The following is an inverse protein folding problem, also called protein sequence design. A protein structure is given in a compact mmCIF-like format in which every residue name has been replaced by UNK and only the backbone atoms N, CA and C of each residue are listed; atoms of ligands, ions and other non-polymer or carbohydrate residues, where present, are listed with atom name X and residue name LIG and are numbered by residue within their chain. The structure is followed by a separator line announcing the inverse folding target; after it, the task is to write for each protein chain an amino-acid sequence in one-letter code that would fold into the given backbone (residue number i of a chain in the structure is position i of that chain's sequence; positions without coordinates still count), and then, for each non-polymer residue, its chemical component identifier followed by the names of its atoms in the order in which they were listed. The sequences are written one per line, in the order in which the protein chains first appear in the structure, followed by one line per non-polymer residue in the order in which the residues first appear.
data_IF_514580985244
#
_entry.id   IF_514580985244
#
_cell.length_a   1.000
_cell.length_b   1.000
_cell.length_c   1.000
_cell.angle_alpha   90.00
_cell.angle_beta   90.00
_cell.angle_gamma   90.00
#
_symmetry.space_group_name_H-M   'P 1'
#
loop_
_entity.id
_entity.type
_entity.pdbx_description
1 polymer ?
#
# COMPACT_ATOMS: atom_id res chain seq x y z
N UNK A 1 1.37 -11.33 -7.74
CA UNK A 1 1.03 -10.33 -8.65
C UNK A 1 0.90 -8.79 -8.06
N UNK A 2 1.47 -8.52 -6.71
CA UNK A 2 1.46 -7.19 -6.74
C UNK A 2 2.15 -7.28 -5.99
N UNK A 3 2.90 -6.09 -5.00
CA UNK A 3 3.25 -5.71 -4.04
C UNK A 3 3.31 -4.17 -3.58
N UNK A 4 2.54 -3.75 -2.32
CA UNK A 4 2.06 -2.67 -2.05
C UNK A 4 2.60 -2.43 -0.43
N UNK A 5 2.73 -1.45 -0.17
CA UNK A 5 3.90 -0.91 1.34
C UNK A 5 3.53 -0.25 1.84
N UNK A 6 3.03 0.31 3.45
CA UNK A 6 2.74 1.27 3.81
C UNK A 6 3.71 1.60 5.31
N UNK A 7 4.43 2.76 5.35
CA UNK A 7 5.02 2.76 6.23
C UNK A 7 4.64 4.02 7.32
N UNK A 8 4.40 3.78 8.59
CA UNK A 8 4.30 4.96 9.65
C UNK A 8 5.23 5.25 10.24
N UNK A 9 5.68 6.49 10.44
CA UNK A 9 6.60 7.69 11.01
C UNK A 9 6.06 8.69 12.01
N UNK A 10 6.07 9.10 12.70
CA UNK A 10 6.01 10.12 13.61
C UNK A 10 5.62 11.65 12.86
N UNK A 11 6.66 11.63 11.71
CA UNK A 11 6.72 12.91 10.60
C UNK A 11 5.28 12.56 9.89
N UNK A 12 4.69 11.42 9.69
CA UNK A 12 3.75 11.20 8.46
C UNK A 12 3.69 9.71 8.01
N UNK A 13 3.40 9.51 6.54
CA UNK A 13 3.35 8.38 5.78
C UNK A 13 4.18 8.25 4.36
N UNK A 14 4.41 6.91 4.83
CA UNK A 14 5.46 6.78 2.98
C UNK A 14 3.95 5.30 2.83
N UNK A 15 3.34 5.61 1.44
CA UNK A 15 2.56 5.25 0.93
C UNK A 15 2.86 4.35 -0.68
N UNK A 16 3.15 3.34 -0.96
CA UNK A 16 3.98 3.11 -2.50
C UNK A 16 2.56 1.68 -3.05
N UNK A 17 2.64 1.47 -4.38
CA UNK A 17 2.32 0.05 -4.71
C UNK A 17 2.74 0.29 -6.77
N UNK A 18 3.25 -1.45 -6.52
CA UNK A 18 3.31 -1.60 -7.93
C UNK A 18 2.03 -1.56 -8.83
N UNK A 19 1.85 -1.75 -10.28
CA UNK A 19 1.00 -1.22 -10.90
C UNK A 19 0.44 -2.85 -11.60
N UNK A 20 1.64 -3.82 -11.81
CA UNK A 20 1.65 -4.91 -12.70
C UNK A 20 0.28 -6.10 -11.91
N UNK A 21 -0.44 -6.22 -13.01
CA UNK A 21 -2.02 -6.87 -12.01
C UNK A 21 -2.02 -8.12 -13.02
N UNK A 22 -2.74 -9.27 -12.29
CA UNK A 22 -3.24 -10.06 -12.97
C UNK A 22 -4.47 -10.13 -13.64
N UNK A 23 -5.05 -9.74 -14.73
CA UNK A 23 -6.33 -10.09 -15.12
C UNK A 23 -6.99 -11.28 -16.03
N UNK A 24 -6.37 -11.73 -15.70
CA UNK A 24 -6.82 -13.23 -16.32
C UNK A 24 -5.45 -14.56 -17.16
N UNK A 25 -5.83 -15.88 -17.15
CA UNK A 25 -4.75 -15.94 -17.83
C UNK A 25 -4.12 -15.38 -19.23
N UNK A 26 -2.92 -15.27 -18.95
CA UNK A 26 -1.70 -14.95 -20.35
C UNK A 26 -2.25 -13.16 -19.92
N UNK A 27 -3.60 -12.52 -19.57
CA UNK A 27 -3.39 -11.00 -19.35
C UNK A 27 -2.21 -10.59 -18.61
N UNK A 28 -1.66 -9.53 -18.99
CA UNK A 28 -0.97 -8.73 -17.58
C UNK A 28 -1.52 -7.25 -18.40
N UNK A 29 -2.24 -7.13 -16.71
CA UNK A 29 -2.48 -5.34 -16.53
C UNK A 29 -1.91 -4.48 -15.77
N UNK A 30 -1.65 -2.90 -16.49
CA UNK A 30 -1.01 -2.14 -15.62
C UNK A 30 -2.11 -1.08 -15.21
N UNK A 31 -2.48 -1.73 -13.69
CA UNK A 31 -3.96 -0.90 -12.92
C UNK A 31 -3.19 -0.20 -12.05
N UNK A 32 -3.97 1.03 -11.64
CA UNK A 32 -3.25 1.81 -10.53
C UNK A 32 -3.52 1.12 -8.80
N UNK A 33 -2.70 0.93 -7.90
CA UNK A 33 -3.47 0.04 -6.44
C UNK A 33 -3.61 1.25 -5.59
N UNK A 34 -3.22 2.01 -5.64
CA UNK A 34 -3.58 3.30 -4.40
C UNK A 34 -5.03 4.32 -4.74
N UNK A 35 -5.62 4.37 -4.37
CA UNK A 35 -6.49 4.93 -4.24
C UNK A 35 -6.72 6.16 -3.19
N UNK A 36 -6.98 7.27 -3.69
CA UNK A 36 -6.73 8.55 -2.61
C UNK A 36 -8.21 9.24 -2.78
N UNK A 37 -8.79 9.64 -1.42
CA UNK A 37 -10.35 10.01 -1.07
C UNK A 37 -9.68 11.53 -0.01
N UNK A 38 -10.04 12.69 -0.31
CA UNK A 38 -9.69 13.71 -0.10
C UNK A 38 -10.89 14.49 -0.08
N UNK A 39 -10.64 15.54 1.36
CA UNK A 39 -11.64 16.94 1.31
C UNK A 39 -10.41 17.79 1.99
N UNK A 40 -10.17 18.72 1.07
CA UNK A 40 -8.96 19.95 1.62
C UNK A 40 -9.11 20.27 2.76
N UNK A 41 -8.29 20.14 3.61
CA UNK A 41 -7.89 20.66 4.75
C UNK A 41 -8.64 19.96 5.76
N UNK A 42 -8.53 19.06 5.18
CA UNK A 42 -10.26 18.09 6.56
C UNK A 42 -9.30 16.59 6.29
N UNK A 43 -9.35 15.73 5.44
CA UNK A 43 -9.26 14.32 5.75
C UNK A 43 -8.69 13.91 4.37
N UNK A 44 -7.00 13.15 4.53
CA UNK A 44 -6.99 12.39 3.27
C UNK A 44 -7.08 11.14 3.36
N UNK A 45 -7.84 9.74 2.45
CA UNK A 45 -7.91 8.70 3.31
C UNK A 45 -7.38 7.81 1.75
N UNK A 46 -5.83 6.77 1.69
CA UNK A 46 -5.40 6.62 0.72
C UNK A 46 -5.61 4.50 1.29
N UNK A 47 -6.35 4.41 0.11
CA UNK A 47 -6.48 2.69 -0.18
C UNK A 47 -5.40 2.00 -1.48
N UNK A 48 -4.54 1.45 -1.04
CA UNK A 48 -3.52 0.54 -1.47
C UNK A 48 -4.55 -1.32 -1.41
N UNK A 49 -4.27 -2.07 -2.73
CA UNK A 49 -5.19 -2.79 -3.04
C UNK A 49 -4.33 -4.19 -3.45
N UNK A 50 -4.52 -5.63 -3.04
CA UNK A 50 -3.81 -6.45 -3.31
C UNK A 50 -4.84 -7.81 -3.35
N UNK A 51 -4.86 -8.72 -5.05
CA UNK A 51 -5.39 -9.97 -4.47
C UNK A 51 -6.19 -10.06 -5.70
N UNK A 52 -7.36 -10.62 -6.16
CA UNK A 52 -8.34 -10.36 -7.23
C UNK A 52 -8.36 -8.97 -7.50
N UNK A 53 -8.08 -8.93 -8.76
CA UNK A 53 -8.39 -7.72 -9.59
C UNK A 53 -9.90 -7.17 -9.21
N UNK A 54 -10.72 -7.91 -10.00
CA UNK A 54 -12.26 -8.18 -10.52
C UNK A 54 -12.84 -7.46 -8.70
N UNK A 55 -12.42 -8.22 -7.49
CA UNK A 55 -12.57 -7.88 -5.73
C UNK A 55 -12.35 -6.25 -5.74
N UNK A 56 -10.81 -6.50 -5.74
CA UNK A 56 -10.47 -5.00 -5.14
C UNK A 56 -10.99 -4.03 -6.02
N UNK A 57 -11.20 -4.15 -7.26
CA UNK A 57 -11.94 -3.37 -7.92
C UNK A 57 -13.32 -2.64 -7.57
N UNK A 58 -14.29 -3.79 -7.37
CA UNK A 58 -15.46 -3.47 -6.96
C UNK A 58 -15.17 -3.05 -5.71
N UNK A 59 -14.75 -3.35 -4.70
CA UNK A 59 -14.33 -2.24 -3.19
C UNK A 59 -14.30 -1.13 -3.77
N UNK A 60 -13.19 -1.09 -4.42
CA UNK A 60 -12.81 0.89 -4.65
C UNK A 60 -14.06 1.53 -5.12
N UNK A 61 -14.80 0.84 -6.51
CA UNK A 61 -15.76 1.25 -7.50
C UNK A 61 -17.15 1.48 -6.40
N UNK A 62 -17.29 0.56 -5.17
CA UNK A 62 -18.60 0.85 -3.94
C UNK A 62 -18.53 2.02 -3.32
N UNK A 63 -16.75 1.80 -3.08
CA UNK A 63 -16.54 2.98 -1.87
C UNK A 63 -16.82 4.06 -2.73
N UNK A 64 -16.28 4.39 -4.13
CA UNK A 64 -16.46 5.14 -4.42
C UNK A 64 -18.22 5.85 -4.95
N UNK A 65 -18.82 4.83 -5.16
CA UNK A 65 -20.55 4.99 -5.03
C UNK A 65 -20.93 5.93 -3.74
N UNK A 66 -21.08 5.32 -2.56
CA UNK A 66 -21.17 5.51 -1.56
C UNK A 66 -20.63 7.16 -0.92
N UNK A 67 -19.60 7.65 -1.22
CA UNK A 67 -18.89 8.72 -1.21
C UNK A 67 -19.82 9.88 -2.14
N UNK A 68 -20.31 9.82 -3.33
CA UNK A 68 -21.21 10.34 -3.99
C UNK A 68 -22.24 10.57 -3.94
N UNK A 69 -22.99 9.35 -4.22
CA UNK A 69 -24.43 9.42 -3.55
C UNK A 69 -24.50 9.45 -1.74
N UNK A 70 -24.62 10.28 -1.47
CA UNK A 70 -24.19 11.02 0.47
C UNK A 70 -25.82 10.12 0.75
N UNK A 71 -25.82 8.74 1.09
CA UNK A 71 -27.22 7.99 0.86
C UNK A 71 -27.75 8.73 2.22
N UNK A 72 -29.36 8.96 1.90
CA UNK A 72 -29.95 9.69 3.23
C UNK A 72 -29.71 8.50 4.05
N UNK A 73 -29.22 9.16 5.18
CA UNK A 73 -29.24 8.14 6.06
C UNK A 73 -30.24 7.98 7.22
N UNK A 74 -31.73 8.06 6.29
CA UNK A 74 -33.17 8.82 6.94
C UNK A 74 -33.36 7.11 6.89
N UNK A 75 -32.62 5.90 6.52
CA UNK A 75 -33.46 4.27 6.51
C UNK A 75 -32.64 3.53 7.53
N UNK A 76 -32.66 3.77 9.00
CA UNK A 76 -31.59 2.61 9.12
C UNK A 76 -30.48 1.85 8.94
N UNK A 77 -29.55 2.22 8.10
CA UNK A 77 -28.51 1.27 7.89
C UNK A 77 -27.15 2.44 8.13
N UNK A 78 -26.14 1.29 8.35
CA UNK A 78 -24.89 1.65 8.66
C UNK A 78 -24.07 3.13 7.72
N UNK A 79 -23.83 4.09 8.27
CA UNK A 79 -22.99 4.58 7.12
C UNK A 79 -22.02 4.36 6.68
N UNK A 80 -21.87 4.05 4.88
CA UNK A 80 -20.42 3.55 4.72
C UNK A 80 -19.92 4.58 3.69
N UNK A 81 -19.87 5.73 3.84
CA UNK A 81 -19.48 6.81 3.09
C UNK A 81 -17.85 6.76 4.00
N UNK A 82 -16.97 6.93 3.58
CA UNK A 82 -15.50 6.89 4.22
C UNK A 82 -15.43 8.79 4.60
N UNK A 83 -15.95 9.63 3.79
CA UNK A 83 -15.81 10.84 3.85
C UNK A 83 -16.97 11.39 4.73
N UNK A 84 -17.61 10.45 5.08
CA UNK A 84 -18.47 11.33 6.50
C UNK A 84 -17.86 10.04 7.68
N UNK A 85 -17.36 9.41 8.02
CA UNK A 85 -16.32 8.27 8.50
C UNK A 85 -15.79 9.60 9.90
N UNK A 86 -15.97 9.17 11.14
CA UNK A 86 -15.62 10.05 12.78
C UNK A 86 -14.06 9.62 12.20
N UNK A 87 -13.61 8.68 12.75
CA UNK A 87 -12.42 7.92 12.70
C UNK A 87 -11.57 7.43 11.46
N UNK A 88 -10.52 7.14 11.01
CA UNK A 88 -9.39 6.48 10.86
C UNK A 88 -9.86 5.01 10.78
N UNK A 89 -10.24 4.93 12.35
CA UNK A 89 -10.53 3.35 12.51
C UNK A 89 -12.18 3.25 11.74
N UNK A 90 -12.88 3.58 11.91
CA UNK A 90 -14.35 3.95 11.20
C UNK A 90 -14.00 3.56 9.61
N UNK A 91 -13.13 4.55 8.79
CA UNK A 91 -12.48 3.90 7.33
C UNK A 91 -12.32 2.55 7.27
N UNK A 92 -11.69 1.98 7.70
CA UNK A 92 -10.92 0.34 8.31
C UNK A 92 -12.03 -0.70 8.29
N UNK A 93 -13.25 -0.49 9.09
CA UNK A 93 -14.37 -0.93 9.42
C UNK A 93 -15.27 -1.06 7.88
N UNK A 94 -15.71 0.27 7.81
CA UNK A 94 -15.98 0.28 6.38
C UNK A 94 -15.82 -0.40 4.97
N UNK A 95 -14.25 -0.08 4.49
CA UNK A 95 -13.63 -1.10 3.68
C UNK A 95 -13.50 -2.04 4.25
N UNK A 96 -13.56 -2.71 5.37
CA UNK A 96 -13.46 -4.22 5.24
C UNK A 96 -15.21 -5.08 5.57
N UNK A 97 -16.19 -3.67 5.78
CA UNK A 97 -17.50 -3.90 5.56
C UNK A 97 -17.63 -4.04 3.76
N UNK A 98 -17.38 -3.58 3.06
CA UNK A 98 -17.48 -3.40 1.63
C UNK A 98 -16.79 -4.71 0.82
N UNK A 99 -15.48 -4.91 1.25
CA UNK A 99 -15.10 -5.98 1.09
C UNK A 99 -15.55 -7.64 1.38
N UNK A 100 -16.12 -7.33 2.72
CA UNK A 100 -17.41 -8.60 2.68
C UNK A 100 -18.42 -9.15 1.98
N UNK A 101 -18.70 -7.75 1.59
CA UNK A 101 -20.40 -7.58 0.79
C UNK A 101 -19.55 -7.79 -0.36
N UNK A 102 -18.97 -7.39 -1.20
CA UNK A 102 -18.33 -8.24 -2.80
C UNK A 102 -17.94 -9.37 -2.43
N UNK A 103 -17.61 -9.91 -1.55
CA UNK A 103 -17.08 -11.36 -1.45
C UNK A 103 -18.24 -12.49 -1.29
N UNK A 104 -19.42 -11.73 -0.46
CA UNK A 104 -20.29 -12.52 -0.51
C UNK A 104 -21.34 -12.53 -1.74
N UNK A 105 -21.02 -11.58 -2.67
CA UNK A 105 -21.83 -11.75 -4.16
C UNK A 105 -21.17 -12.41 -4.85
N UNK A 106 -20.09 -12.17 -4.71
CA UNK A 106 -19.06 -12.55 -5.94
C UNK A 106 -18.11 -14.19 -5.66
N UNK A 107 -18.00 -14.58 -4.65
CA UNK A 107 -17.12 -15.48 -4.17
C UNK A 107 -17.35 -17.00 -4.58
N UNK A 108 -18.68 -17.56 -4.90
CA UNK A 108 -19.62 -18.62 -4.90
C UNK A 108 -19.05 -18.54 -7.00
N UNK A 109 -18.94 -17.78 -6.81
CA UNK A 109 -18.92 -17.64 -8.78
C UNK A 109 -17.55 -17.83 -9.30
N UNK A 110 -16.85 -17.00 -8.51
CA UNK A 110 -14.99 -16.78 -8.92
C UNK A 110 -14.47 -18.23 -8.13
N UNK A 111 -14.44 -18.69 -7.23
CA UNK A 111 -14.07 -20.01 -6.34
C UNK A 111 -13.37 -20.66 -7.76
N UNK A 112 -14.21 -21.54 -8.75
CA UNK A 112 -14.22 -22.45 -9.65
C UNK A 112 -12.94 -21.85 -10.71
N UNK A 113 -12.56 -20.93 -10.88
CA UNK A 113 -11.81 -20.01 -11.72
C UNK A 113 -10.41 -19.35 -10.83
N UNK A 114 -10.83 -19.78 -9.74
CA UNK A 114 -9.04 -18.48 -8.87
C UNK A 114 -9.66 -18.30 -7.52
N UNK A 115 -8.49 -17.81 -7.07
CA UNK A 115 -8.70 -17.15 -5.77
C UNK A 115 -9.57 -16.06 -6.28
N UNK A 116 -10.66 -15.82 -5.35
CA UNK A 116 -11.56 -14.53 -4.72
C UNK A 116 -11.37 -13.36 -3.89
N UNK A 117 -10.30 -13.67 -2.81
CA UNK A 117 -9.82 -13.02 -2.06
C UNK A 117 -9.28 -11.57 -2.56
N UNK A 118 -9.38 -10.04 -1.92
CA UNK A 118 -8.69 -8.91 -1.76
C UNK A 118 -8.16 -8.84 -0.61
N UNK A 119 -7.47 -7.66 -0.29
CA UNK A 119 -6.61 -7.43 0.87
C UNK A 119 -6.29 -5.69 0.51
N UNK A 120 -6.48 -5.06 1.54
CA UNK A 120 -6.24 -3.54 1.62
C UNK A 120 -5.25 -3.47 2.59
N UNK A 121 -4.24 -2.26 2.33
CA UNK A 121 -3.27 -1.16 3.10
C UNK A 121 -4.52 -0.04 3.42
N UNK A 122 -5.14 0.44 4.73
CA UNK A 122 -6.03 1.58 4.18
C UNK A 122 -5.27 2.59 5.19
N UNK A 123 -4.97 3.73 5.14
CA UNK A 123 -4.17 4.73 6.10
C UNK A 123 -4.55 6.60 5.41
N UNK A 124 -4.29 7.48 6.21
CA UNK A 124 -4.47 9.00 6.08
C UNK A 124 -4.48 9.57 7.47
N UNK A 125 -5.35 10.36 7.48
CA UNK A 125 -5.96 11.32 8.59
C UNK A 125 -7.16 11.76 8.29
N UNK A 126 -7.58 11.89 9.42
CA UNK A 126 -8.76 13.20 9.58
C UNK A 126 -8.09 13.93 10.98
N UNK A 127 -9.06 15.52 10.06
CA UNK A 127 -8.80 16.39 11.42
C UNK A 127 -9.05 16.32 12.27
N UNK A 128 -8.27 16.47 13.67
CA UNK A 128 -8.51 16.04 15.20
C UNK A 128 -7.98 14.80 15.58
N UNK A 129 -7.19 14.00 14.60
CA UNK A 129 -7.11 12.55 14.79
C UNK A 129 -5.26 12.67 14.07
N UNK A 130 -4.76 12.08 14.99
CA UNK A 130 -3.06 11.39 14.41
C UNK A 130 -3.14 10.61 13.12
N UNK A 131 -2.15 10.70 12.48
CA UNK A 131 -2.20 9.93 11.09
C UNK A 131 -2.30 8.90 11.34
N UNK A 132 -2.84 7.52 10.61
CA UNK A 132 -3.30 5.81 10.94
C UNK A 132 -3.28 5.33 9.87
N UNK A 133 -2.39 3.77 10.27
CA UNK A 133 -2.23 3.31 9.12
C UNK A 133 -2.63 1.42 9.55
N UNK A 134 -3.74 1.10 8.44
CA UNK A 134 -4.59 -0.38 8.69
C UNK A 134 -3.99 -1.43 8.14
N UNK A 135 -4.16 -2.76 8.08
CA UNK A 135 -4.42 -3.52 7.26
C UNK A 135 -5.67 -4.76 7.31
N UNK A 136 -6.39 -4.40 5.94
CA UNK A 136 -7.19 -4.84 6.08
C UNK A 136 -7.28 -6.73 5.80
N UNK A 137 -7.81 -7.66 6.58
CA UNK A 137 -7.57 -8.86 5.79
C UNK A 137 -8.61 -9.12 5.10
N UNK A 138 -8.59 -10.32 4.11
CA UNK A 138 -10.13 -10.87 3.45
C UNK A 138 -10.51 -11.38 4.04
N UNK A 139 -11.03 -11.70 5.57
CA UNK A 139 -11.91 -11.79 6.02
C UNK A 139 -12.41 -10.59 6.59
N UNK A 140 -12.20 -9.27 6.30
CA UNK A 140 -12.82 -7.74 6.26
C UNK A 140 -12.37 -7.20 8.04
N UNK A 141 -11.90 -8.17 8.72
CA UNK A 141 -10.96 -7.74 10.03
C UNK A 141 -9.57 -6.78 9.53
N UNK A 142 -9.31 -6.40 10.66
CA UNK A 142 -7.99 -5.54 10.54
C UNK A 142 -6.86 -5.70 11.42
N UNK A 143 -5.47 -5.03 11.39
CA UNK A 143 -4.98 -4.80 12.21
C UNK A 143 -4.00 -3.11 12.37
N UNK A 144 -3.67 -2.97 13.22
CA UNK A 144 -2.65 -1.07 12.89
C UNK A 144 -1.38 -1.44 13.12
N UNK A 145 -0.91 -0.42 12.56
CA UNK A 145 0.62 -0.44 12.42
C UNK A 145 1.04 0.59 14.14
N UNK A 146 1.76 0.26 14.54
CA UNK A 146 2.31 0.91 15.66
C UNK A 146 3.96 1.12 15.95
N UNK A 147 4.28 2.63 16.85
CA UNK A 147 5.59 2.05 16.61
C UNK A 147 6.88 0.64 16.87
N UNK A 148 6.20 -0.21 17.16
CA UNK A 148 6.78 -1.38 17.08
C UNK A 148 6.51 -2.23 15.49
N UNK A 149 5.57 -2.09 15.20
CA UNK A 149 5.52 -2.25 13.59
C UNK A 149 5.20 -1.47 12.63
N UNK A 150 6.37 -0.49 12.07
CA UNK A 150 5.96 0.44 11.37
C UNK A 150 5.74 0.20 10.13
N UNK A 151 5.76 -0.72 9.47
CA UNK A 151 5.61 -1.00 7.71
C UNK A 151 4.59 -1.77 8.19
N UNK A 152 3.40 -1.88 7.13
CA UNK A 152 2.42 -3.33 6.46
C UNK A 152 2.93 -3.15 5.16
N UNK A 153 2.71 -4.41 4.50
CA UNK A 153 2.91 -4.96 3.21
C UNK A 153 1.48 -6.15 2.71
N UNK A 154 1.45 -5.76 1.34
CA UNK A 154 0.86 -6.56 0.27
C UNK A 154 1.17 -7.30 -0.60
N UNK A 155 0.61 -8.73 -0.78
CA UNK A 155 1.65 -9.16 -1.81
C UNK A 155 2.60 -9.92 -1.60
N UNK A 156 3.84 -9.84 -2.70
CA UNK A 156 4.54 -10.14 -2.68
C UNK A 156 6.12 -9.60 -2.39
N UNK A 157 5.33 -9.46 -0.41
CA UNK A 157 6.45 -8.91 0.49
C UNK A 157 8.07 -9.06 0.91
N UNK A 158 7.92 -11.10 0.39
CA UNK A 158 9.55 -11.27 1.14
C UNK A 158 10.46 -10.65 0.60
N UNK A 159 10.82 -10.52 -0.93
CA UNK A 159 12.10 -9.78 -1.62
C UNK A 159 11.98 -8.33 -0.80
N UNK A 160 11.57 -7.32 -0.35
CA UNK A 160 11.59 -6.24 -0.13
C UNK A 160 11.62 -6.02 1.05
N UNK A 161 11.61 -6.73 2.13
CA UNK A 161 11.09 -6.79 3.83
C UNK A 161 12.48 -6.65 4.62
N UNK A 162 13.74 -7.38 3.93
CA UNK A 162 14.97 -7.56 4.76
C UNK A 162 15.53 -5.68 4.73
N UNK A 163 15.18 -4.69 3.71
CA UNK A 163 15.90 -3.99 4.08
C UNK A 163 15.43 -2.91 4.44
N UNK A 164 13.88 -3.25 4.77
CA UNK A 164 13.08 -1.96 5.53
C UNK A 164 13.54 -2.76 7.15
N UNK A 165 13.30 -4.12 7.73
CA UNK A 165 13.82 -4.74 8.83
C UNK A 165 15.29 -4.34 9.38
N UNK A 166 16.13 -4.15 8.45
CA UNK A 166 17.34 -3.63 9.01
C UNK A 166 17.85 -2.44 9.20
N UNK A 167 16.94 -1.27 7.95
CA UNK A 167 17.43 0.20 7.99
C UNK A 167 16.16 1.40 8.51
N UNK A 168 14.64 1.05 8.38
CA UNK A 168 13.77 1.89 8.89
C UNK A 168 14.11 2.07 10.50
N UNK A 169 14.05 3.12 10.95
CA UNK A 169 13.70 3.32 12.25
C UNK A 169 12.24 4.79 12.46
N UNK A 170 12.02 4.41 13.91
CA UNK A 170 11.22 5.64 14.31
C UNK A 170 11.67 6.81 13.94
N UNK A 171 13.07 6.85 14.24
CA UNK A 171 13.42 8.38 14.04
C UNK A 171 13.83 8.59 12.50
N UNK A 172 13.45 7.58 11.42
CA UNK A 172 13.80 8.11 10.06
C UNK A 172 12.77 9.14 9.54
N UNK A 173 13.46 10.11 8.88
CA UNK A 173 12.46 10.96 7.91
C UNK A 173 11.72 10.46 6.80
N UNK A 174 10.98 11.39 6.27
CA UNK A 174 10.05 10.58 5.21
C UNK A 174 10.97 10.45 3.90
N UNK A 175 12.13 10.83 3.89
CA UNK A 175 12.67 11.32 3.00
C UNK A 175 13.90 9.54 2.56
N UNK A 176 14.20 9.50 3.79
CA UNK A 176 14.63 8.56 3.79
C UNK A 176 13.60 7.20 3.82
N UNK A 177 12.69 7.20 4.38
CA UNK A 177 11.59 6.03 4.48
C UNK A 177 10.79 6.17 2.76
N UNK A 178 11.47 7.09 2.06
CA UNK A 178 10.65 7.18 0.42
C UNK A 178 12.05 6.49 -0.11
N UNK A 179 12.98 6.39 0.40
CA UNK A 179 14.31 5.52 -0.18
C UNK A 179 14.47 4.23 -0.03
N UNK A 180 14.16 4.07 1.35
CA UNK A 180 13.86 2.34 1.60
C UNK A 180 12.78 1.96 0.54
N UNK A 181 11.56 2.61 1.01
CA UNK A 181 10.62 2.44 -0.16
C UNK A 181 10.72 1.66 -1.11
N UNK A 182 11.71 2.66 -2.19
CA UNK A 182 11.67 2.63 -3.46
C UNK A 182 13.12 1.31 -3.46
N UNK A 183 13.69 1.17 -3.26
CA UNK A 183 15.03 -0.20 -2.88
C UNK A 183 14.37 -1.37 -2.35
N UNK A 184 13.11 -1.46 -1.53
CA UNK A 184 12.53 -2.29 -1.35
C UNK A 184 11.71 -2.64 -2.51
N UNK A 185 10.51 -1.80 -3.00
CA UNK A 185 10.54 -2.04 -4.50
C UNK A 185 11.38 -2.69 -5.55
N UNK A 186 12.86 -2.49 -5.44
CA UNK A 186 13.85 -2.92 -6.88
C UNK A 186 14.13 -4.31 -6.48
N UNK A 187 14.10 -4.35 -4.73
CA UNK A 187 14.42 -6.09 -4.37
C UNK A 187 13.38 -6.88 -5.14
N UNK A 188 11.96 -6.37 -5.00
CA UNK A 188 11.29 -7.29 -5.50
C UNK A 188 11.11 -7.60 -6.75
N UNK A 189 11.24 -6.71 -7.40
CA UNK A 189 10.91 -6.01 -8.86
C UNK A 189 12.04 -6.58 -9.65
N UNK A 190 13.69 -7.22 -9.07
CA UNK A 190 14.62 -8.02 -9.68
C UNK A 190 14.50 -9.27 -9.67
N UNK A 191 13.87 -9.47 -8.30
CA UNK A 191 13.36 -11.24 -7.76
C UNK A 191 12.08 -11.52 -8.10
N UNK A 192 10.66 -10.92 -8.42
CA UNK A 192 9.99 -11.47 -8.61
C UNK A 192 9.12 -10.73 -10.26
N UNK A 193 9.25 -11.46 -11.51
CA UNK A 193 8.50 -10.72 -12.51
C UNK A 193 6.96 -10.53 -12.07
N UNK A 194 5.91 -11.14 -10.97
CA UNK A 194 4.87 -10.87 -10.86
C UNK A 194 4.46 -9.32 -10.18
N UNK A 195 5.58 -8.62 -9.85
CA UNK A 195 5.67 -6.94 -9.38
C UNK A 195 6.38 -6.36 -10.38
N UNK A 196 5.67 -5.32 -10.73
CA UNK A 196 6.47 -4.22 -11.60
C UNK A 196 6.15 -2.93 -11.69
N UNK A 197 6.88 -2.07 -12.39
CA UNK A 197 6.74 -0.22 -12.29
C UNK A 197 5.47 -0.29 -13.51
N UNK A 198 4.87 0.63 -13.39
CA UNK A 198 5.60 1.98 -12.38
C UNK A 198 4.94 1.41 -11.40
N UNK A 199 5.54 2.34 -10.66
CA UNK A 199 5.47 2.20 -8.93
C UNK A 199 4.98 3.58 -8.43
N UNK A 200 3.49 3.88 -8.16
CA UNK A 200 2.89 4.86 -7.02
C UNK A 200 3.79 5.22 -6.15
N UNK A 201 4.02 6.22 -5.56
CA UNK A 201 4.50 6.75 -3.91
C UNK A 201 4.00 7.78 -3.92
N UNK A 202 3.16 7.56 -2.34
CA UNK A 202 2.76 9.11 -1.83
C UNK A 202 3.81 9.32 -0.10
N UNK A 203 4.42 10.46 -0.80
CA UNK A 203 4.45 11.01 0.69
C UNK A 203 3.70 11.89 1.44
N UNK A 204 2.99 11.83 2.53
CA UNK A 204 2.34 12.57 2.97
C UNK A 204 2.96 13.19 4.70
N UNK A 205 2.77 14.04 4.41
CA UNK A 205 3.21 14.93 5.52
C UNK A 205 2.31 14.84 7.04
N UNK A 206 2.42 14.68 8.15
CA UNK A 206 1.32 14.65 9.00
C UNK A 206 0.99 15.97 8.87
N UNK A 207 -0.56 16.39 9.85
CA UNK A 207 -1.58 17.38 9.44
C UNK A 207 -1.26 17.92 8.19
N UNK A 208 -0.94 17.88 7.03
CA UNK A 208 -0.59 18.85 6.03
C UNK A 208 -1.82 17.81 5.05
N UNK A 209 -2.80 17.49 5.12
CA UNK A 209 -4.00 16.82 4.29
C UNK A 209 -4.08 17.25 3.36
N UNK A 210 -2.93 17.26 2.24
CA UNK A 210 -2.35 16.86 0.87
C UNK A 210 -1.57 16.05 0.38
N UNK A 211 -1.90 16.02 -0.76
CA UNK A 211 -1.16 14.64 -1.48
C UNK A 211 -0.37 15.04 -2.74
N UNK A 212 0.04 16.57 -2.31
CA UNK A 212 0.59 17.05 -3.74
C UNK A 212 2.10 16.22 -3.99
N UNK A 213 2.48 15.45 -3.39
CA UNK A 213 3.58 14.55 -2.54
C UNK A 213 3.79 13.16 -3.77
N UNK A 214 3.13 13.19 -4.30
CA UNK A 214 2.29 11.66 -5.07
C UNK A 214 2.96 11.69 -6.45
N UNK A 215 4.15 10.99 -6.56
CA UNK A 215 5.04 10.70 -7.50
C UNK A 215 5.01 9.56 -8.39
N UNK A 216 5.42 9.24 -9.46
CA UNK A 216 5.19 7.68 -10.28
C UNK A 216 6.25 7.60 -10.89
N UNK A 217 7.42 6.87 -10.08
CA UNK A 217 8.74 6.04 -10.54
C UNK A 217 8.14 4.87 -11.73
N UNK A 218 8.85 5.15 -13.05
CA UNK A 218 8.46 4.24 -14.09
C UNK A 218 9.95 3.19 -14.34
N UNK A 219 10.38 2.52 -14.93
CA UNK A 219 11.29 1.86 -15.05
C UNK A 219 12.89 2.77 -15.76
N UNK A 220 12.36 3.65 -16.36
CA UNK A 220 13.22 4.95 -16.58
C UNK A 220 13.06 6.27 -16.02
N UNK A 221 12.92 6.20 -14.82
CA UNK A 221 12.49 7.20 -14.49
C UNK A 221 13.75 7.30 -13.33
N UNK A 222 14.86 8.84 -13.96
CA UNK A 222 16.39 9.32 -13.65
C UNK A 222 16.58 9.02 -12.24
N UNK A 223 15.80 9.62 -11.38
CA UNK A 223 15.98 9.64 -10.21
C UNK A 223 16.35 8.30 -9.65
N UNK A 224 15.00 7.05 -9.67
CA UNK A 224 15.34 5.68 -9.36
C UNK A 224 16.31 4.95 -9.93
N UNK A 225 16.74 5.47 -11.31
CA UNK A 225 17.84 4.78 -11.84
C UNK A 225 18.81 4.94 -10.75
N UNK A 226 19.53 6.10 -10.67
CA UNK A 226 20.57 6.57 -10.08
C UNK A 226 20.47 6.31 -8.62
N UNK A 227 19.17 6.22 -8.16
CA UNK A 227 19.20 5.61 -6.72
C UNK A 227 19.66 4.19 -6.77
N UNK A 228 19.02 3.09 -7.33
CA UNK A 228 19.41 1.86 -7.85
C UNK A 228 20.86 1.55 -8.37
N UNK A 229 21.88 2.16 -8.92
CA UNK A 229 23.23 2.51 -9.32
C UNK A 229 23.52 2.63 -7.91
N UNK A 230 23.76 3.85 -7.40
CA UNK A 230 24.65 4.08 -6.61
C UNK A 230 24.16 2.68 -4.96
N UNK A 231 23.22 2.68 -4.57
CA UNK A 231 23.04 1.36 -4.00
C UNK A 231 23.84 -0.23 -4.23
N UNK A 232 23.66 -0.47 -5.22
CA UNK A 232 24.56 -1.51 -5.68
C UNK A 232 26.29 -1.33 -5.77
N UNK A 233 26.37 -0.19 -6.24
CA UNK A 233 27.73 -0.09 -6.35
C UNK A 233 28.29 0.26 -4.82
N UNK A 234 27.47 0.44 -4.02
CA UNK A 234 28.05 1.19 -2.54
C UNK A 234 27.38 -0.57 -1.76
N UNK A 235 26.89 -1.37 -1.85
CA UNK A 235 26.56 -2.83 -1.29
C UNK A 235 27.76 -3.93 -1.92
N UNK A 236 28.06 -3.62 -3.40
CA UNK A 236 29.46 -4.58 -3.96
C UNK A 236 30.71 -3.82 -3.17
N UNK A 237 30.88 -2.85 -2.59
CA UNK A 237 32.08 -2.16 -2.56
C UNK A 237 31.96 -2.46 -0.16
N UNK A 238 30.90 -2.60 -0.25
CA UNK A 238 30.87 -2.93 1.21
C UNK A 238 31.10 -4.24 1.10
N UNK A 239 30.72 -5.34 0.64
CA UNK A 239 30.88 -6.82 0.58
C UNK A 239 32.78 -7.10 -0.11
N UNK A 240 32.93 -6.60 -0.58
CA UNK A 240 34.46 -6.48 -0.95
C UNK A 240 35.50 -5.89 0.14
N UNK A 241 35.02 -4.82 0.97
CA UNK A 241 35.99 -4.80 2.11
C UNK A 241 36.03 -5.48 3.68
N UNK A 242 34.85 -6.49 3.29
CA UNK A 242 34.37 -7.69 4.53
C UNK A 242 35.88 -8.24 4.31
N UNK A 243 36.21 -9.33 5.47
CA UNK A 243 37.09 -10.36 5.24
C UNK A 243 36.95 -11.82 4.61
N UNK A 244 37.21 -12.46 4.31
CA UNK A 244 37.12 -13.33 3.59
C UNK A 244 36.81 -14.54 4.78
N UNK A 245 36.05 -15.62 4.41
CA UNK A 245 35.48 -16.56 5.49
C UNK A 245 36.64 -17.56 6.05
N UNK A 246 36.49 -17.79 7.09
CA UNK A 246 37.84 -19.05 7.65
C UNK A 246 37.25 -20.23 7.35
N UNK A 247 37.90 -21.07 6.33
CA UNK A 247 37.32 -22.38 5.73
C UNK A 247 37.78 -23.45 6.71
N UNK A 248 37.82 -24.35 7.63
CA UNK A 248 38.73 -25.51 7.86
C UNK A 248 39.49 -26.10 6.72
N UNK A 249 41.27 -26.36 6.71
CA UNK A 249 41.70 -27.51 6.25
C UNK A 249 40.98 -28.66 5.86
#
# INVERSE_FOLDING_TARGET
MTYCLGILLPSGLILASDSRSSAGVDQIAVVKKLALFEVPGERVIAILSAGNLATTQAVITMIRQYTRHKQDSAAGGENRDILAARTMFDVAQIVGGVLREVLRLNRSFVEPYGDPNGSFIVAGQIAGEPHRLFQVYSAGNFVEASGRTQFLQLGETKYGKPILDRALQEASGLDEAAKLALLSFDATVRSNLSVAPPIDLLRYEADSFSTKHLAKYDSHHPYWADLRQRYSDGLSALVASLPAPDFPA
#
